data_IF_286361219338
#
_entry.id   IF_286361219338
#
_cell.length_a   1.000
_cell.length_b   1.000
_cell.length_c   1.000
_cell.angle_alpha   90.00
_cell.angle_beta   90.00
_cell.angle_gamma   90.00
#
_symmetry.space_group_name_H-M   'P 1'
#
loop_
_entity.id
_entity.type
_entity.pdbx_description
1 polymer ?
#
# COMPACT_ATOMS: atom_id res chain seq x y z
N UNK A 1 -22.88 -3.81 -48.48
CA UNK A 1 -21.63 -3.52 -48.38
C UNK A 1 -21.10 -2.47 -46.76
N UNK A 2 -20.99 -3.71 -45.97
CA UNK A 2 -20.86 -2.71 -44.38
C UNK A 2 -20.13 -2.08 -44.22
N UNK A 3 -19.92 -1.02 -43.80
CA UNK A 3 -18.90 0.13 -43.52
C UNK A 3 -18.27 -0.29 -42.45
N UNK A 4 -17.41 -0.50 -42.10
CA UNK A 4 -16.25 -1.27 -41.18
C UNK A 4 -15.58 -0.14 -40.70
N UNK A 5 -15.74 1.25 -41.29
CA UNK A 5 -15.57 2.32 -39.93
C UNK A 5 -16.63 2.92 -39.25
N UNK A 6 -17.21 2.94 -39.91
CA UNK A 6 -18.84 3.16 -38.54
C UNK A 6 -18.88 2.71 -37.14
N UNK A 7 -18.80 1.57 -37.84
CA UNK A 7 -18.22 0.41 -36.12
C UNK A 7 -17.27 0.76 -35.55
N UNK A 8 -16.21 1.26 -35.90
CA UNK A 8 -15.37 1.51 -34.95
C UNK A 8 -14.93 2.65 -34.46
N UNK A 9 -15.70 3.68 -35.22
CA UNK A 9 -15.86 5.16 -34.49
C UNK A 9 -16.93 4.63 -33.12
N UNK A 10 -17.86 3.98 -33.64
CA UNK A 10 -19.08 3.34 -32.53
C UNK A 10 -18.35 2.59 -31.06
N UNK A 11 -17.53 1.87 -31.68
CA UNK A 11 -16.87 1.30 -30.54
C UNK A 11 -16.03 1.87 -29.48
N UNK A 12 -15.44 2.80 -30.48
CA UNK A 12 -14.57 4.09 -29.60
C UNK A 12 -14.67 4.85 -29.12
N UNK A 13 -16.29 5.53 -29.38
CA UNK A 13 -17.05 6.29 -28.37
C UNK A 13 -17.97 5.75 -27.25
N UNK A 14 -18.44 4.33 -27.59
CA UNK A 14 -18.76 3.31 -26.50
C UNK A 14 -17.44 3.06 -25.53
N UNK A 15 -16.28 3.06 -25.91
CA UNK A 15 -15.57 2.79 -24.90
C UNK A 15 -14.59 3.97 -23.96
N UNK A 16 -14.71 5.16 -24.72
CA UNK A 16 -14.34 6.74 -23.89
C UNK A 16 -15.64 6.97 -23.24
N UNK A 17 -17.20 6.41 -23.13
CA UNK A 17 -17.72 6.72 -22.61
C UNK A 17 -18.07 5.94 -21.17
N UNK A 18 -17.25 4.60 -21.22
CA UNK A 18 -17.16 4.31 -19.98
C UNK A 18 -16.31 5.02 -18.76
N UNK A 19 -17.11 5.61 -17.66
CA UNK A 19 -16.58 5.76 -16.76
C UNK A 19 -15.15 5.40 -16.13
N UNK A 20 -15.24 4.32 -16.78
CA UNK A 20 -13.47 3.22 -16.23
C UNK A 20 -12.51 3.77 -16.59
N UNK A 21 -12.11 4.72 -17.52
CA UNK A 21 -10.78 5.23 -18.10
C UNK A 21 -10.31 6.57 -18.11
N UNK A 22 -11.69 7.81 -18.45
CA UNK A 22 -11.35 8.83 -18.13
C UNK A 22 -10.83 9.39 -16.68
N UNK A 23 -10.67 8.65 -15.42
CA UNK A 23 -9.96 9.17 -14.78
C UNK A 23 -8.64 7.82 -14.35
N UNK A 24 -7.67 8.51 -15.87
CA UNK A 24 -6.25 8.41 -15.82
C UNK A 24 -5.51 9.62 -15.20
N UNK A 25 -6.45 9.85 -13.67
CA UNK A 25 -5.99 11.29 -12.97
C UNK A 25 -4.45 11.28 -12.55
N UNK A 26 -3.52 12.03 -13.29
CA UNK A 26 -2.69 12.32 -12.14
C UNK A 26 -3.03 13.24 -10.99
N UNK A 27 -3.60 12.97 -10.08
CA UNK A 27 -4.14 12.99 -8.85
C UNK A 27 -3.61 12.39 -7.87
N UNK A 28 -2.73 12.52 -7.54
CA UNK A 28 -1.63 12.34 -6.14
C UNK A 28 -3.03 10.76 -5.46
N UNK A 29 -3.29 9.97 -5.40
CA UNK A 29 -4.00 9.28 -4.58
C UNK A 29 -3.01 9.04 -3.23
N UNK A 30 -3.02 9.79 -2.06
CA UNK A 30 -2.66 9.74 -1.15
C UNK A 30 -3.27 8.10 -0.56
N UNK A 31 -3.36 6.70 -1.15
CA UNK A 31 -4.20 5.93 -1.05
C UNK A 31 -3.98 4.97 0.67
N UNK A 32 -4.75 6.07 1.02
CA UNK A 32 -5.45 5.45 2.58
C UNK A 32 -5.80 4.02 1.97
N UNK A 33 -6.24 3.40 1.48
CA UNK A 33 -6.79 2.72 0.61
C UNK A 33 -6.11 1.21 0.76
N UNK A 34 -4.87 1.55 0.21
CA UNK A 34 -3.77 0.50 -0.07
C UNK A 34 -3.15 0.06 1.04
N UNK A 35 -3.51 0.54 2.45
CA UNK A 35 -2.55 0.18 3.83
C UNK A 35 -3.86 -0.88 4.06
N UNK A 36 -4.73 -0.45 4.43
CA UNK A 36 -6.00 -1.21 4.73
C UNK A 36 -6.34 -2.24 4.66
N UNK A 37 -5.60 -2.44 3.24
CA UNK A 37 -5.83 -4.13 2.72
C UNK A 37 -5.02 -4.97 2.92
N UNK A 38 -3.90 -4.91 3.06
CA UNK A 38 -2.20 -5.01 3.79
C UNK A 38 -2.55 -5.25 5.09
N UNK A 39 -3.16 -4.12 6.24
CA UNK A 39 -3.43 -4.56 7.60
C UNK A 39 -4.88 -5.80 7.67
N UNK A 40 -5.54 -5.44 6.66
CA UNK A 40 -6.24 -6.50 6.91
C UNK A 40 -6.10 -8.72 6.65
N UNK A 41 -4.60 -8.71 6.08
CA UNK A 41 -4.33 -9.72 5.79
C UNK A 41 -3.58 -9.68 6.62
N UNK A 42 -2.81 -8.85 7.19
CA UNK A 42 -1.87 -9.68 8.39
C UNK A 42 -2.91 -9.91 9.55
N UNK A 43 -3.26 -8.95 9.69
CA UNK A 43 -4.56 -9.42 10.69
C UNK A 43 -5.32 -10.84 10.19
N UNK A 44 -5.26 -11.13 9.45
CA UNK A 44 -5.75 -12.68 9.27
C UNK A 44 -5.20 -13.55 9.79
N UNK A 45 -3.43 -13.57 9.13
CA UNK A 45 -2.66 -14.19 9.41
C UNK A 45 -2.63 -14.85 11.13
N UNK A 46 -1.96 -16.18 11.05
CA UNK A 46 -1.65 -17.11 12.42
C UNK A 46 -0.61 -16.53 12.63
N UNK A 47 -0.38 -16.78 14.62
CA UNK A 47 0.69 -16.32 14.96
C UNK A 47 1.74 -16.51 14.75
N UNK A 48 2.21 -17.62 13.98
CA UNK A 48 3.04 -18.02 13.57
C UNK A 48 3.77 -17.68 12.21
N UNK A 49 2.62 -17.37 11.63
CA UNK A 49 2.73 -16.42 9.90
C UNK A 49 3.32 -14.83 10.13
N UNK A 50 2.37 -14.28 11.51
CA UNK A 50 3.06 -12.84 11.49
C UNK A 50 4.22 -12.92 12.38
N UNK A 51 4.66 -14.18 13.00
CA UNK A 51 6.13 -13.99 13.57
C UNK A 51 7.09 -14.42 12.32
N UNK A 52 6.92 -15.05 11.11
CA UNK A 52 7.19 -15.70 9.91
C UNK A 52 7.56 -14.32 9.14
N UNK A 53 6.51 -13.59 9.21
CA UNK A 53 6.80 -12.39 8.91
C UNK A 53 7.55 -11.34 8.71
N UNK A 54 7.69 -11.08 10.62
CA UNK A 54 8.04 -10.61 11.25
C UNK A 54 9.36 -10.27 11.28
N UNK A 55 10.03 -11.56 11.58
CA UNK A 55 11.57 -11.49 11.43
C UNK A 55 12.18 -11.44 10.16
N UNK A 56 11.28 -11.92 8.48
CA UNK A 56 11.91 -11.41 7.57
C UNK A 56 12.03 -10.19 7.35
N UNK A 57 10.83 -9.44 7.57
CA UNK A 57 11.10 -8.00 7.44
C UNK A 57 12.64 -7.21 8.47
N UNK A 58 12.37 -8.00 9.61
CA UNK A 58 13.29 -7.05 10.35
C UNK A 58 14.76 -7.91 9.48
N UNK A 59 14.81 -8.87 9.03
CA UNK A 59 16.13 -9.52 8.35
C UNK A 59 17.06 -8.57 7.30
N UNK A 60 15.81 -8.21 6.58
CA UNK A 60 15.56 -7.16 5.49
C UNK A 60 16.01 -5.98 5.94
N UNK A 61 15.18 -5.59 6.21
CA UNK A 61 15.73 -3.90 7.06
C UNK A 61 16.68 -3.07 7.53
N UNK A 62 17.62 -4.16 8.76
CA UNK A 62 18.54 -4.45 9.57
C UNK A 62 19.55 -3.67 8.43
N UNK A 63 19.81 -4.07 6.97
CA UNK A 63 21.16 -3.68 6.19
C UNK A 63 20.53 -2.24 5.37
N UNK A 64 19.49 -1.88 5.40
CA UNK A 64 18.91 -0.63 4.85
C UNK A 64 18.93 0.39 5.62
N UNK A 65 19.40 1.55 4.88
CA UNK A 65 19.84 2.76 5.65
C UNK A 65 18.85 3.42 6.15
N UNK A 66 19.18 3.93 7.57
CA UNK A 66 18.43 4.65 8.49
C UNK A 66 16.63 5.47 8.05
N UNK A 67 16.56 6.23 7.20
CA UNK A 67 15.68 7.05 6.32
C UNK A 67 15.08 5.64 5.98
N UNK A 68 15.55 4.71 5.50
CA UNK A 68 14.44 4.25 4.43
C UNK A 68 13.80 3.00 5.21
N UNK A 69 14.70 3.02 6.37
CA UNK A 69 14.00 1.99 7.25
C UNK A 69 12.73 2.34 7.84
N UNK A 70 13.26 3.77 8.23
CA UNK A 70 12.43 4.27 9.06
C UNK A 70 10.67 4.46 8.27
N UNK A 71 10.57 5.07 7.23
CA UNK A 71 9.58 5.25 6.07
C UNK A 71 8.60 4.02 6.21
N UNK A 72 9.82 3.05 5.90
CA UNK A 72 8.95 1.37 5.64
C UNK A 72 8.23 1.16 6.98
N UNK A 73 8.87 1.31 7.94
CA UNK A 73 8.25 0.63 9.60
C UNK A 73 6.77 1.85 9.51
N UNK A 74 6.95 2.67 8.95
CA UNK A 74 5.62 3.87 9.27
C UNK A 74 4.48 3.54 8.30
N UNK A 75 4.86 2.43 7.24
CA UNK A 75 4.06 2.84 6.08
C UNK A 75 3.89 1.06 6.49
N UNK A 76 4.14 0.00 7.19
CA UNK A 76 4.15 -1.05 8.05
C UNK A 76 2.81 -0.27 9.42
N UNK A 77 3.30 0.28 9.93
CA UNK A 77 2.13 1.02 11.22
C UNK A 77 0.76 1.47 10.49
N UNK A 78 0.82 2.28 9.66
CA UNK A 78 -0.60 2.41 8.89
C UNK A 78 -1.10 1.11 8.35
N UNK A 79 -0.70 0.19 7.92
CA UNK A 79 -1.27 -1.15 7.53
C UNK A 79 -1.97 -1.53 8.96
N UNK A 80 -1.08 -1.68 9.96
CA UNK A 80 -1.12 -2.14 11.21
C UNK A 80 -0.34 -1.85 12.36
N UNK A 81 -1.17 -0.98 13.35
CA UNK A 81 0.18 -0.41 14.50
C UNK A 81 0.60 -1.49 15.39
N UNK A 82 0.31 -2.91 15.35
CA UNK A 82 0.95 -3.87 16.50
C UNK A 82 2.10 -4.26 15.37
N UNK A 83 1.80 -4.87 13.88
CA UNK A 83 2.81 -4.87 13.12
C UNK A 83 4.26 -3.42 13.54
N UNK A 84 3.65 -2.41 13.02
CA UNK A 84 4.36 -1.17 12.76
C UNK A 84 5.52 -1.19 14.08
N UNK A 85 5.10 -1.03 15.49
CA UNK A 85 5.39 -1.35 16.74
C UNK A 85 7.07 -2.47 16.96
N UNK A 86 6.12 -3.67 16.71
CA UNK A 86 6.68 -4.73 16.59
C UNK A 86 8.36 -4.61 15.70
N UNK A 87 7.81 -4.08 14.58
CA UNK A 87 9.09 -4.20 13.35
C UNK A 87 9.89 -2.67 14.41
N UNK A 88 9.37 -1.47 14.84
CA UNK A 88 10.48 -0.57 15.54
C UNK A 88 10.89 -0.54 16.66
N UNK A 89 10.85 -1.78 17.56
CA UNK A 89 10.82 -2.75 18.47
C UNK A 89 12.24 -3.28 18.26
N UNK A 90 12.20 -4.38 17.24
CA UNK A 90 13.41 -4.85 17.05
C UNK A 90 14.61 -4.73 16.30
N UNK A 91 13.94 -3.22 15.50
CA UNK A 91 14.87 -2.30 14.50
C UNK A 91 16.03 -1.50 15.26
N UNK A 92 14.94 -1.27 17.21
CA UNK A 92 16.14 -0.26 17.19
C UNK A 92 15.44 1.11 16.62
N UNK A 93 14.33 1.96 16.47
CA UNK A 93 13.88 2.88 15.91
C UNK A 93 12.56 3.58 16.59
N UNK A 94 12.83 4.37 16.70
CA UNK A 94 11.52 5.38 17.67
C UNK A 94 10.89 6.11 16.08
N UNK A 95 9.49 5.34 16.17
CA UNK A 95 8.53 6.28 15.70
C UNK A 95 7.51 7.24 15.99
N UNK A 96 7.73 7.47 17.21
CA UNK A 96 6.78 7.71 18.40
C UNK A 96 6.51 9.17 18.10
N UNK A 97 7.61 9.86 17.19
CA UNK A 97 7.74 11.41 16.76
C UNK A 97 6.66 11.55 15.35
N UNK A 98 6.63 10.08 14.56
CA UNK A 98 5.97 10.22 13.75
C UNK A 98 4.05 9.57 13.60
N UNK A 99 3.95 8.78 14.57
CA UNK A 99 2.78 7.71 14.99
C UNK A 99 1.43 9.00 15.00
N UNK A 100 2.22 9.81 15.65
CA UNK A 100 0.77 10.92 16.23
C UNK A 100 0.45 11.72 14.76
N UNK A 101 1.43 11.98 13.84
CA UNK A 101 0.83 12.71 12.98
C UNK A 101 -0.06 12.05 11.84
N UNK A 102 -0.15 10.36 11.96
CA UNK A 102 -0.38 9.33 10.83
C UNK A 102 -2.30 8.83 10.88
N UNK A 103 -2.52 9.41 12.47
CA UNK A 103 -3.78 9.15 12.83
C UNK A 103 -4.84 10.25 12.52
N UNK A 104 -4.74 10.72 11.37
CA UNK A 104 -5.50 12.30 10.94
C UNK A 104 -5.78 11.93 9.82
#
# INVERSE_FOLDING_TARGET
MSNQSNDVKQGLEVLMGYPLMKQLASKHIAKEEDFKEAGDIYREYTKEQKDFLVTNVVSELSQVEERTRLIAICNFYRADEQLGHNLADRLDVDISPYVGMLNG
#
